data_IF_015856835112
#
_entry.id   IF_015856835112
#
_cell.length_a   1.000
_cell.length_b   1.000
_cell.length_c   1.000
_cell.angle_alpha   90.00
_cell.angle_beta   90.00
_cell.angle_gamma   90.00
#
_symmetry.space_group_name_H-M   'P 1'
#
loop_
_entity.id
_entity.type
_entity.pdbx_description
1 polymer ?
#
# COMPACT_ATOMS: atom_id res chain seq x y z
N UNK A 1 20.83 -2.39 -3.55
CA UNK A 1 19.78 -1.59 -4.45
C UNK A 1 18.55 -1.33 -4.06
N UNK A 2 18.00 -0.35 -3.62
CA UNK A 2 16.72 -0.11 -3.59
C UNK A 2 16.01 0.05 -4.32
N UNK A 3 14.77 -0.90 -4.58
CA UNK A 3 13.65 -0.73 -5.21
C UNK A 3 12.22 -0.13 -4.72
N UNK A 4 11.86 0.58 -5.39
CA UNK A 4 10.58 0.96 -5.08
C UNK A 4 9.25 -0.39 -5.26
N UNK A 5 8.89 -0.83 -3.76
CA UNK A 5 7.63 -1.94 -3.91
C UNK A 5 6.66 -1.45 -3.58
N UNK A 6 6.22 -0.35 -3.22
CA UNK A 6 4.89 0.81 -3.63
C UNK A 6 5.29 2.05 -3.83
N UNK A 7 4.28 2.59 -4.01
CA UNK A 7 4.18 4.31 -3.94
C UNK A 7 3.12 4.54 -2.83
N UNK A 8 3.43 4.92 -1.96
CA UNK A 8 2.32 6.22 -0.76
C UNK A 8 2.42 7.42 -1.76
N UNK A 9 0.79 7.95 -1.37
CA UNK A 9 0.49 9.40 -1.98
C UNK A 9 -0.46 9.33 -1.07
N UNK A 10 -0.36 11.09 -0.89
CA UNK A 10 -1.59 11.57 0.01
C UNK A 10 -1.88 12.84 -0.47
N UNK A 11 -2.93 12.80 -0.42
CA UNK A 11 -3.96 13.79 -0.68
C UNK A 11 -4.94 14.46 0.31
N UNK A 12 -4.77 15.74 0.87
CA UNK A 12 -5.30 15.83 2.07
C UNK A 12 -5.43 14.86 3.01
N UNK A 13 -6.64 14.27 3.42
CA UNK A 13 -7.06 13.10 4.61
C UNK A 13 -6.87 11.64 3.58
N UNK A 14 -6.71 11.82 2.45
CA UNK A 14 -6.69 10.62 1.56
C UNK A 14 -5.34 9.95 1.63
N UNK A 15 -5.13 8.74 1.14
CA UNK A 15 -4.05 8.32 1.23
C UNK A 15 -4.27 6.92 0.18
N UNK A 16 -3.40 6.95 -0.65
CA UNK A 16 -3.68 6.47 -1.94
C UNK A 16 -2.14 5.54 -2.01
N UNK A 17 -2.26 3.95 -2.42
CA UNK A 17 -1.34 3.08 -2.51
C UNK A 17 -1.26 2.43 -3.64
N UNK A 18 -0.14 2.36 -4.66
CA UNK A 18 -0.14 2.31 -5.81
C UNK A 18 1.03 0.43 -5.52
N UNK A 19 1.09 -0.30 -6.35
CA UNK A 19 2.03 -1.49 -6.10
C UNK A 19 2.41 -1.68 -7.70
N UNK A 20 3.87 -1.06 -7.47
CA UNK A 20 4.49 -0.60 -8.66
C UNK A 20 5.58 -2.08 -9.08
N UNK A 21 4.28 -3.57 -9.24
CA UNK A 21 5.03 -4.43 -9.80
C UNK A 21 6.33 -5.21 -9.12
N UNK A 22 5.66 -5.14 -7.35
CA UNK A 22 6.73 -5.98 -7.05
C UNK A 22 6.69 -7.37 -6.84
N UNK A 23 7.60 -8.17 -7.10
CA UNK A 23 7.54 -10.04 -7.07
C UNK A 23 6.72 -10.14 -5.74
N UNK A 24 6.55 -10.21 -4.64
CA UNK A 24 5.68 -10.82 -3.51
C UNK A 24 4.66 -9.89 -3.36
N UNK A 25 4.52 -9.09 -4.20
CA UNK A 25 2.90 -8.19 -3.92
C UNK A 25 2.40 -7.17 -3.10
N UNK A 26 1.59 -6.50 -2.68
CA UNK A 26 1.62 -5.34 -1.67
C UNK A 26 -0.09 -5.72 -1.21
N UNK A 27 -0.48 -5.92 -0.44
CA UNK A 27 -1.55 -6.40 0.59
C UNK A 27 -2.15 -5.52 1.22
N UNK A 28 -3.47 -5.65 1.02
CA UNK A 28 -4.37 -4.42 1.89
C UNK A 28 -5.18 -5.53 2.35
N UNK A 29 -5.28 -5.65 3.71
CA UNK A 29 -6.53 -6.24 4.70
C UNK A 29 -6.60 -7.80 4.33
N UNK A 30 -5.32 -8.53 3.71
CA UNK A 30 -5.10 -9.34 3.25
C UNK A 30 -5.03 -9.94 1.93
N UNK A 31 -5.58 -8.99 1.17
CA UNK A 31 -6.13 -8.50 -0.49
C UNK A 31 -5.02 -8.61 -1.66
N UNK A 32 -4.45 -9.14 -2.40
CA UNK A 32 -2.96 -8.77 -3.04
C UNK A 32 -4.01 -7.55 -4.19
N UNK A 33 -2.63 -6.63 -4.01
CA UNK A 33 -3.50 -5.47 -5.00
C UNK A 33 -2.76 -5.48 -6.27
N UNK A 34 -3.78 -5.47 -7.42
CA UNK A 34 -3.40 -5.07 -8.75
C UNK A 34 -1.87 -4.13 -8.94
N UNK A 35 -0.98 -4.33 -9.51
CA UNK A 35 0.20 -3.81 -9.87
C UNK A 35 -0.42 -2.51 -10.87
N UNK A 36 0.54 -1.71 -10.38
CA UNK A 36 -0.16 0.08 -11.12
C UNK A 36 -1.37 0.29 -11.19
N UNK A 37 -1.89 0.34 -9.97
CA UNK A 37 -3.07 0.67 -10.04
C UNK A 37 -3.45 0.73 -8.41
N UNK A 38 -3.86 1.92 -8.39
CA UNK A 38 -4.27 2.99 -7.43
C UNK A 38 -5.56 2.65 -6.37
N UNK A 39 -5.19 2.69 -5.05
CA UNK A 39 -5.54 2.07 -4.28
C UNK A 39 -6.13 3.09 -2.96
N UNK A 40 -6.99 3.51 -2.49
CA UNK A 40 -7.63 4.50 -1.78
C UNK A 40 -7.26 3.80 -0.14
N UNK A 41 -6.66 3.95 0.61
CA UNK A 41 -6.54 3.40 1.62
C UNK A 41 -7.35 4.28 3.11
N UNK A 42 -7.95 3.27 3.68
CA UNK A 42 -9.56 4.07 5.03
C UNK A 42 -8.57 3.96 6.40
N UNK A 43 -8.67 4.32 7.19
CA UNK A 43 -8.25 4.45 8.71
C UNK A 43 -8.24 2.73 9.34
N UNK A 44 -7.19 2.42 9.45
CA UNK A 44 -8.00 0.58 9.91
C UNK A 44 -7.07 0.10 9.26
N UNK A 45 -6.74 0.29 8.25
CA UNK A 45 -6.45 -0.57 6.54
C UNK A 45 -5.05 -1.43 6.67
N UNK A 46 -4.89 -2.25 6.90
CA UNK A 46 -3.46 -2.83 7.54
C UNK A 46 -2.38 -3.71 5.89
N UNK A 47 -1.78 -3.03 6.04
CA UNK A 47 -1.24 -2.95 4.75
C UNK A 47 0.06 -3.79 5.28
N UNK A 48 0.84 -4.87 3.79
CA UNK A 48 1.78 -5.87 4.33
C UNK A 48 2.73 -5.55 3.01
N UNK A 49 3.96 -5.09 2.47
CA UNK A 49 4.68 -5.06 1.91
C UNK A 49 6.42 -5.67 2.05
N UNK A 50 6.17 -7.21 1.60
CA UNK A 50 6.79 -7.98 1.71
C UNK A 50 6.85 -8.54 3.13
N UNK A 51 8.12 -8.17 4.27
CA UNK A 51 7.87 -8.84 5.66
C UNK A 51 7.60 -7.52 6.62
N UNK A 52 7.19 -6.01 6.01
CA UNK A 52 6.76 -5.24 6.51
C UNK A 52 5.55 -5.71 6.35
N UNK A 53 4.68 -5.35 7.16
CA UNK A 53 3.62 -4.41 7.80
C UNK A 53 2.78 -3.55 9.03
N UNK A 54 1.92 -2.62 8.58
CA UNK A 54 1.81 -1.51 8.98
C UNK A 54 0.36 -1.39 9.11
N UNK A 55 -0.45 -0.85 10.21
CA UNK A 55 -1.92 -0.44 9.70
C UNK A 55 -1.73 1.36 9.60
N UNK A 56 -3.03 1.65 8.87
CA UNK A 56 -3.33 3.00 8.80
C UNK A 56 -3.84 3.94 9.30
N UNK A 57 -3.29 4.74 9.92
CA UNK A 57 -3.69 5.64 11.17
C UNK A 57 -4.23 6.73 10.64
N UNK A 58 -5.29 7.28 10.21
CA UNK A 58 -5.52 8.89 9.87
C UNK A 58 -6.10 9.48 10.97
N UNK A 59 -6.34 10.56 11.09
CA UNK A 59 -6.63 11.87 11.58
C UNK A 59 -7.20 12.47 11.48
#
# INVERSE_FOLDING_TARGET
VSRLHALLKRDGKRIIIMDLGSANGTYVNGKRLTPQTERLLNHGDVVALGKFKFQVLIR
#
